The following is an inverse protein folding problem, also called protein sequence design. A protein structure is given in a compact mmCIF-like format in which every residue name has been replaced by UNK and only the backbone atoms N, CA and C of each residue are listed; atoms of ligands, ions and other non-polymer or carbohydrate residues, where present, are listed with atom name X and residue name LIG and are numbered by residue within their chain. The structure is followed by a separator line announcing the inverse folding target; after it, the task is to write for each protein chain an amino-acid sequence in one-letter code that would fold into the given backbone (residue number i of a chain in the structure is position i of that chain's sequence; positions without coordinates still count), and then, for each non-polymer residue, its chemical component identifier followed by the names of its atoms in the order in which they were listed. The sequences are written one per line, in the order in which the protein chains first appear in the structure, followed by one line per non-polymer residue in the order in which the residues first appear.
data_IF_918923200973
#
_entry.id   IF_918923200973
#
_cell.length_a   1.000
_cell.length_b   1.000
_cell.length_c   1.000
_cell.angle_alpha   90.00
_cell.angle_beta   90.00
_cell.angle_gamma   90.00
#
_symmetry.space_group_name_H-M   'P 1'
#
loop_
_entity.id
_entity.type
_entity.pdbx_description
1 polymer ?
#
# COMPACT_ATOMS: atom_id res chain seq x y z
N UNK A 1 -12.80 -32.08 -15.65
CA UNK A 1 -14.03 -32.13 -14.78
C UNK A 1 -14.61 -31.32 -14.29
N UNK A 2 -15.67 -30.24 -15.11
CA UNK A 2 -16.28 -28.97 -15.01
C UNK A 2 -16.92 -28.91 -13.77
N UNK A 3 -16.67 -27.67 -13.10
CA UNK A 3 -17.64 -27.29 -11.87
C UNK A 3 -16.55 -26.09 -11.75
N UNK A 4 -16.95 -25.17 -11.38
CA UNK A 4 -16.65 -23.77 -10.60
C UNK A 4 -16.67 -22.62 -12.07
N UNK A 5 -17.48 -22.23 -12.51
CA UNK A 5 -17.52 -21.12 -12.93
C UNK A 5 -19.24 -20.52 -12.28
N UNK A 6 -19.42 -19.89 -11.99
CA UNK A 6 -20.63 -18.87 -11.78
C UNK A 6 -21.33 -18.61 -10.22
N UNK A 7 -20.14 -17.28 -9.71
CA UNK A 7 -21.03 -16.75 -9.06
C UNK A 7 -19.82 -15.11 -8.98
N UNK A 8 -20.38 -14.35 -9.37
CA UNK A 8 -19.94 -12.80 -9.07
C UNK A 8 -20.86 -11.75 -10.62
N UNK A 9 -22.42 -11.67 -10.52
CA UNK A 9 -23.24 -11.06 -10.92
C UNK A 9 -24.64 -10.83 -10.48
N UNK A 10 -24.20 -9.77 -9.90
CA UNK A 10 -25.50 -9.19 -9.44
C UNK A 10 -25.64 -8.26 -8.44
N UNK A 11 -25.38 -6.97 -8.53
CA UNK A 11 -25.80 -6.25 -7.41
C UNK A 11 -25.07 -4.62 -7.97
N UNK A 12 -26.13 -4.34 -9.31
CA UNK A 12 -26.67 -3.09 -9.92
C UNK A 12 -27.74 -2.54 -9.49
N UNK A 13 -28.35 -1.83 -8.45
CA UNK A 13 -29.83 -1.26 -8.18
C UNK A 13 -30.01 0.03 -9.61
N UNK A 14 -30.73 -0.39 -9.84
CA UNK A 14 -31.08 0.31 -11.01
C UNK A 14 -31.54 2.09 -10.61
N UNK A 15 -31.28 2.91 -10.75
CA UNK A 15 -31.56 4.74 -10.79
C UNK A 15 -33.09 4.65 -10.81
N UNK A 16 -33.66 4.75 -10.22
CA UNK A 16 -35.10 5.12 -10.37
C UNK A 16 -35.13 6.53 -10.60
N UNK A 17 -35.76 7.51 -11.43
CA UNK A 17 -35.96 8.50 -11.86
C UNK A 17 -36.77 9.71 -10.73
N UNK A 18 -35.97 10.38 -9.98
CA UNK A 18 -36.45 11.04 -9.00
C UNK A 18 -37.50 12.44 -9.70
N UNK A 19 -38.78 12.62 -9.46
CA UNK A 19 -39.07 14.09 -9.71
C UNK A 19 -38.34 15.15 -9.29
N UNK A 20 -38.52 16.24 -9.50
CA UNK A 20 -38.04 17.51 -9.61
C UNK A 20 -39.16 18.05 -8.65
N UNK A 21 -39.45 17.86 -7.45
CA UNK A 21 -39.55 18.83 -6.51
C UNK A 21 -38.60 20.43 -6.69
N UNK A 22 -39.09 21.77 -6.52
CA UNK A 22 -38.58 23.22 -6.42
C UNK A 22 -38.50 22.76 -5.35
N UNK A 23 -37.30 23.13 -4.29
CA UNK A 23 -36.57 23.35 -3.52
C UNK A 23 -36.45 25.17 -3.23
N UNK A 24 -37.56 25.46 -2.40
CA UNK A 24 -37.23 27.17 -2.02
C UNK A 24 -35.73 27.16 -1.41
N UNK A 25 -35.37 27.80 -1.69
CA UNK A 25 -33.48 27.89 -0.89
C UNK A 25 -33.99 29.36 0.26
N UNK A 26 -34.10 28.66 1.69
CA UNK A 26 -34.34 29.78 3.01
C UNK A 26 -33.05 29.43 3.22
N UNK A 27 -32.11 30.49 3.15
CA UNK A 27 -30.70 30.60 3.73
C UNK A 27 -30.78 30.16 5.17
N UNK A 28 -30.15 28.95 5.55
CA UNK A 28 -29.72 28.86 6.63
C UNK A 28 -27.78 29.09 6.73
N UNK A 29 -27.89 29.76 7.36
CA UNK A 29 -26.06 29.67 7.57
C UNK A 29 -25.41 28.72 7.49
N UNK A 30 -24.05 28.17 6.88
CA UNK A 30 -23.34 27.48 6.72
C UNK A 30 -22.94 26.49 8.24
N UNK A 31 -23.04 25.61 8.61
CA UNK A 31 -22.36 25.11 9.92
C UNK A 31 -20.91 25.67 10.11
N UNK A 32 -20.74 26.77 11.13
CA UNK A 32 -19.61 26.56 11.74
C UNK A 32 -18.69 25.41 11.30
N UNK A 33 -17.89 25.47 10.78
CA UNK A 33 -16.72 24.07 10.70
C UNK A 33 -16.43 24.54 11.86
N UNK A 34 -16.51 23.77 12.88
CA UNK A 34 -15.59 23.78 14.25
C UNK A 34 -13.89 23.65 13.71
N UNK A 35 -12.96 24.24 13.84
CA UNK A 35 -11.61 23.62 13.86
C UNK A 35 -11.26 22.67 14.46
N UNK A 36 -10.89 21.67 13.22
CA UNK A 36 -10.53 20.36 14.39
C UNK A 36 -9.01 20.67 14.58
N UNK A 37 -9.39 20.21 16.64
CA UNK A 37 -7.92 19.90 17.25
C UNK A 37 -7.12 19.71 16.21
N UNK A 38 -5.77 20.01 16.38
CA UNK A 38 -4.26 19.00 15.47
C UNK A 38 -4.87 17.91 16.50
N UNK A 39 -5.09 16.96 15.63
CA UNK A 39 -4.63 15.24 15.54
C UNK A 39 -3.49 15.18 16.55
N UNK A 40 -3.88 14.49 17.58
CA UNK A 40 -3.12 13.61 18.60
C UNK A 40 -2.37 12.51 17.56
N UNK A 41 -1.10 12.62 17.08
CA UNK A 41 -0.40 12.07 16.29
C UNK A 41 0.16 10.50 17.08
N UNK A 42 0.16 10.92 18.15
CA UNK A 42 0.56 9.60 19.30
C UNK A 42 -0.68 8.48 19.52
N UNK A 43 -1.75 9.22 19.94
CA UNK A 43 -3.30 8.70 19.55
C UNK A 43 -3.55 7.96 19.08
N UNK A 44 -3.08 8.81 17.35
CA UNK A 44 -3.37 8.08 16.35
C UNK A 44 -2.69 6.88 15.90
N UNK A 45 -1.09 6.65 16.46
CA UNK A 45 -0.52 5.47 16.30
C UNK A 45 -0.73 4.52 17.04
N UNK A 46 -1.55 4.75 18.16
CA UNK A 46 -2.05 4.02 19.46
C UNK A 46 -3.47 3.10 18.73
N UNK A 47 -4.30 4.14 18.22
CA UNK A 47 -5.38 3.25 17.84
C UNK A 47 -4.69 2.91 16.30
N UNK A 48 -4.21 2.72 15.15
CA UNK A 48 -4.04 2.01 14.48
C UNK A 48 -3.36 0.82 14.95
N UNK A 49 -2.23 0.66 16.04
CA UNK A 49 -1.94 -0.99 16.34
C UNK A 49 -1.95 -1.29 17.75
N UNK A 50 -3.26 -0.25 18.36
CA UNK A 50 -3.99 -0.97 19.51
C UNK A 50 -3.10 -1.13 20.46
N UNK A 51 -2.43 -0.13 20.70
CA UNK A 51 -0.88 -0.33 21.69
C UNK A 51 -1.33 0.24 23.32
N UNK A 52 -2.20 1.34 22.98
CA UNK A 52 -2.42 1.48 24.32
C UNK A 52 -3.96 0.61 25.09
N UNK A 53 -4.43 0.22 26.39
CA UNK A 53 -5.54 -0.72 26.65
C UNK A 53 -6.86 0.03 26.32
N UNK A 54 -6.87 1.27 26.53
CA UNK A 54 -7.91 1.78 25.90
C UNK A 54 -7.80 1.98 24.50
N UNK A 55 -7.33 1.40 24.12
CA UNK A 55 -7.39 1.23 22.19
C UNK A 55 -7.51 -0.26 22.05
N UNK A 56 -7.62 -1.10 22.65
CA UNK A 56 -6.99 -2.30 22.21
C UNK A 56 -8.93 -2.80 21.95
N UNK A 57 -8.80 -3.53 20.56
CA UNK A 57 -10.37 -3.65 20.34
C UNK A 57 -10.54 -5.48 20.55
N UNK A 58 -9.56 -6.49 20.76
CA UNK A 58 -9.92 -7.59 20.87
C UNK A 58 -9.61 -8.17 19.52
N UNK A 59 -9.39 -9.63 19.96
CA UNK A 59 -8.43 -10.34 18.70
C UNK A 59 -9.59 -10.60 17.32
N UNK A 60 -9.44 -10.83 16.34
CA UNK A 60 -10.49 -11.35 14.85
C UNK A 60 -11.21 -10.29 14.57
N UNK A 61 -10.67 -8.96 14.72
CA UNK A 61 -11.17 -7.91 13.72
C UNK A 61 -10.31 -7.44 12.93
N UNK A 62 -11.01 -7.42 11.43
CA UNK A 62 -10.38 -6.81 10.28
C UNK A 62 -10.17 -5.31 10.47
N UNK A 63 -8.97 -4.75 10.44
CA UNK A 63 -8.64 -3.32 10.26
C UNK A 63 -7.93 -3.09 9.40
N UNK A 64 -7.49 -1.67 8.43
CA UNK A 64 -6.65 -1.46 7.64
C UNK A 64 -5.65 -1.46 8.11
N UNK A 65 -4.21 -2.22 7.70
CA UNK A 65 -2.73 -2.07 7.60
C UNK A 65 -2.16 -1.19 6.82
N UNK A 66 -2.64 -1.11 5.27
CA UNK A 66 -1.76 -0.13 4.42
C UNK A 66 -3.01 0.54 3.87
N UNK A 67 -2.81 2.16 3.07
CA UNK A 67 -3.40 3.11 2.46
C UNK A 67 -4.24 1.56 1.71
N UNK A 68 -5.58 1.90 1.98
CA UNK A 68 -7.21 1.01 0.68
C UNK A 68 -6.86 2.11 -0.40
N UNK A 69 -7.05 2.03 -1.71
CA UNK A 69 -7.13 3.21 -2.56
C UNK A 69 -7.42 2.76 -3.64
N UNK A 70 -8.07 3.27 -4.30
CA UNK A 70 -8.17 3.04 -6.59
C UNK A 70 -7.97 4.31 -6.92
N UNK A 71 -7.04 3.88 -7.68
CA UNK A 71 -6.62 5.11 -9.20
C UNK A 71 -7.30 4.57 -10.07
N UNK A 72 -8.60 4.93 -10.77
CA UNK A 72 -8.33 5.07 -12.10
C UNK A 72 -7.62 5.45 -12.99
N UNK A 73 -6.64 6.57 -12.77
CA UNK A 73 -5.71 7.19 -14.07
C UNK A 73 -4.82 7.19 -13.42
N UNK A 74 -3.87 6.14 -13.57
CA UNK A 74 -2.49 5.92 -13.09
C UNK A 74 -1.56 5.89 -14.70
N UNK A 75 -0.89 6.96 -14.75
CA UNK A 75 0.22 7.07 -15.97
C UNK A 75 1.13 6.90 -15.87
N UNK A 76 2.32 5.61 -16.65
CA UNK A 76 3.34 5.75 -16.43
C UNK A 76 4.22 6.19 -17.99
N UNK A 77 5.22 7.00 -17.84
CA UNK A 77 6.21 7.57 -18.53
C UNK A 77 6.91 6.06 -19.61
N UNK A 78 7.20 4.77 -18.77
CA UNK A 78 7.27 3.84 -20.03
C UNK A 78 6.59 2.82 -19.63
N UNK A 79 5.94 2.13 -19.97
CA UNK A 79 4.80 0.64 -19.72
C UNK A 79 5.89 -0.33 -20.37
N UNK A 80 6.46 -1.17 -19.28
CA UNK A 80 7.31 -2.51 -19.53
C UNK A 80 6.64 -3.59 -20.62
N UNK A 81 6.54 -3.73 -21.55
CA UNK A 81 6.30 -4.65 -22.57
C UNK A 81 6.62 -6.06 -22.04
N UNK A 82 8.03 -6.28 -21.54
CA UNK A 82 8.60 -7.60 -22.24
C UNK A 82 9.18 -7.37 -20.60
N UNK A 83 8.90 -7.73 -19.61
CA UNK A 83 9.06 -7.86 -18.35
C UNK A 83 10.53 -9.06 -18.01
N UNK A 84 11.18 -9.31 -18.21
CA UNK A 84 12.37 -9.91 -18.18
C UNK A 84 12.89 -10.22 -16.78
N UNK A 85 13.30 -11.70 -15.92
CA UNK A 85 13.81 -11.56 -15.27
C UNK A 85 15.31 -11.79 -15.46
N UNK A 86 15.79 -11.30 -14.13
CA UNK A 86 17.70 -11.78 -14.27
C UNK A 86 18.04 -12.99 -14.07
N UNK A 87 17.50 -14.01 -13.70
CA UNK A 87 17.92 -15.38 -14.13
C UNK A 87 17.68 -16.40 -15.37
N UNK A 88 18.96 -16.21 -15.83
CA UNK A 88 19.45 -16.87 -17.37
C UNK A 88 17.77 -18.23 -17.64
N UNK A 89 18.05 -19.07 -16.48
CA UNK A 89 16.80 -20.33 -16.60
C UNK A 89 15.64 -19.94 -16.68
N UNK A 90 15.15 -18.81 -16.59
CA UNK A 90 13.84 -18.19 -16.93
C UNK A 90 13.58 -17.74 -18.28
N UNK A 91 12.76 -18.12 -18.72
CA UNK A 91 12.09 -17.83 -20.47
C UNK A 91 11.76 -16.33 -20.34
N UNK A 92 12.30 -15.90 -21.44
CA UNK A 92 11.86 -14.76 -21.74
C UNK A 92 10.53 -14.55 -22.06
N UNK A 93 9.08 -13.52 -21.78
CA UNK A 93 8.14 -13.40 -22.10
C UNK A 93 7.85 -12.86 -23.64
N UNK A 94 7.30 -13.41 -23.72
CA UNK A 94 6.80 -12.26 -25.28
C UNK A 94 6.05 -11.28 -24.95
N UNK A 95 6.42 -10.21 -25.86
CA UNK A 95 6.41 -8.71 -25.91
C UNK A 95 4.81 -8.47 -25.75
N UNK A 96 3.87 -7.33 -24.94
CA UNK A 96 2.84 -7.34 -25.03
C UNK A 96 2.29 -5.45 -24.70
N UNK A 97 1.69 -5.00 -25.73
CA UNK A 97 1.42 -4.00 -26.46
C UNK A 97 0.45 -3.00 -24.90
N UNK A 98 1.08 -2.56 -23.96
CA UNK A 98 0.77 -2.31 -22.62
C UNK A 98 0.38 -0.55 -23.02
N UNK A 99 -0.94 0.40 -22.72
CA UNK A 99 -0.81 1.11 -22.21
C UNK A 99 0.27 2.04 -21.32
N UNK A 100 0.10 3.16 -21.30
CA UNK A 100 0.76 3.88 -20.80
C UNK A 100 -0.31 4.36 -19.44
N UNK A 101 -1.61 4.05 -19.76
CA UNK A 101 -2.75 4.54 -18.88
C UNK A 101 -3.58 3.08 -18.58
N UNK A 102 -2.77 3.05 -16.53
CA UNK A 102 -3.67 1.63 -16.06
C UNK A 102 -4.58 2.40 -14.75
N UNK A 103 -5.55 0.89 -14.73
CA UNK A 103 -6.09 2.02 -12.89
C UNK A 103 -5.34 0.96 -12.10
N UNK A 104 -4.70 1.35 -10.87
CA UNK A 104 -4.15 0.51 -9.75
C UNK A 104 -5.20 0.82 -8.45
N UNK A 105 -4.88 -0.45 -8.01
CA UNK A 105 -5.50 -0.37 -6.59
C UNK A 105 -4.85 -1.12 -5.71
N UNK A 106 -4.87 -0.79 -4.27
CA UNK A 106 -4.48 -1.68 -3.30
C UNK A 106 -5.85 -2.01 -2.20
N UNK A 107 -5.75 -3.17 -2.02
CA UNK A 107 -6.72 -3.33 -0.54
C UNK A 107 -5.53 -4.19 0.06
N UNK A 108 -5.91 -3.62 1.50
CA UNK A 108 -5.00 -4.15 2.73
C UNK A 108 -5.62 -3.98 4.22
N UNK A 109 -5.60 -4.85 4.62
CA UNK A 109 -6.40 -5.41 5.96
C UNK A 109 -4.69 -6.35 7.24
N UNK A 110 -5.27 -6.17 8.70
CA UNK A 110 -4.90 -6.68 9.32
C UNK A 110 -5.60 -7.31 10.22
N UNK A 111 -5.44 -8.34 11.05
CA UNK A 111 -6.13 -9.00 12.05
C UNK A 111 -4.93 -8.85 13.10
N UNK A 112 -5.55 -8.92 14.58
CA UNK A 112 -5.30 -9.65 15.65
C UNK A 112 -5.32 -10.42 16.23
N UNK A 113 -4.46 -11.86 15.65
CA UNK A 113 -4.58 -13.29 16.37
C UNK A 113 -4.29 -13.32 17.74
N UNK A 114 -3.36 -12.68 18.62
CA UNK A 114 -2.83 -12.70 19.80
C UNK A 114 -2.28 -11.30 20.65
N UNK A 115 -3.44 -11.37 21.69
CA UNK A 115 -3.14 -9.97 22.54
C UNK A 115 -2.20 -10.24 23.75
N UNK A 116 -1.48 -9.22 24.09
CA UNK A 116 -0.52 -9.08 25.27
C UNK A 116 0.21 -10.72 25.13
N UNK A 117 0.88 -11.23 23.92
CA UNK A 117 1.65 -12.21 23.66
C UNK A 117 3.11 -11.67 24.33
N UNK A 118 3.96 -12.20 24.79
CA UNK A 118 5.43 -12.20 25.84
C UNK A 118 4.97 -10.91 27.04
N UNK A 119 3.71 -10.79 27.31
CA UNK A 119 3.51 -9.37 28.59
C UNK A 119 3.16 -8.37 27.75
N UNK A 120 3.17 -7.75 26.62
CA UNK A 120 2.45 -6.37 26.03
C UNK A 120 2.49 -6.53 24.75
N UNK A 121 3.05 -7.52 23.86
CA UNK A 121 3.11 -7.70 22.44
C UNK A 121 2.23 -8.14 21.64
N UNK A 122 1.56 -7.81 20.66
CA UNK A 122 0.26 -8.40 19.92
C UNK A 122 1.04 -9.03 18.70
N UNK A 123 0.41 -10.21 17.79
CA UNK A 123 0.42 -10.78 17.04
C UNK A 123 -0.51 -10.18 16.13
N UNK A 124 -0.46 -10.01 14.88
CA UNK A 124 -1.16 -10.05 13.61
C UNK A 124 -0.58 -10.55 12.42
N UNK A 125 -2.02 -11.13 11.67
CA UNK A 125 -1.90 -11.36 10.37
C UNK A 125 -2.15 -10.30 9.41
N UNK A 126 -1.20 -9.76 8.35
CA UNK A 126 -1.97 -8.70 7.75
C UNK A 126 -1.77 -9.90 6.12
N UNK A 127 -2.30 -8.63 5.30
CA UNK A 127 -3.03 -8.98 3.69
C UNK A 127 -2.73 -8.20 3.15
N UNK A 128 -1.90 -7.74 2.12
CA UNK A 128 -2.06 -6.65 1.31
C UNK A 128 -2.13 -7.32 -0.69
N UNK A 129 -3.33 -6.73 -0.84
CA UNK A 129 -2.89 -7.03 -2.69
C UNK A 129 -2.88 -5.70 -3.49
N UNK A 130 -1.90 -5.57 -4.40
CA UNK A 130 -2.05 -4.82 -5.52
C UNK A 130 -2.31 -4.70 -6.68
N UNK A 131 -3.50 -4.59 -7.28
CA UNK A 131 -3.59 -4.52 -8.69
C UNK A 131 -3.37 -3.75 -9.75
N UNK A 132 -2.73 -3.77 -10.86
CA UNK A 132 -2.71 -3.14 -11.68
C UNK A 132 -3.25 -3.74 -13.12
N UNK A 133 -4.12 -3.01 -13.39
CA UNK A 133 -5.29 -3.45 -14.52
C UNK A 133 -5.31 -2.14 -15.95
N UNK A 134 -5.21 -3.16 -16.85
CA UNK A 134 -5.10 -2.30 -18.73
C UNK A 134 -6.36 -2.10 -18.52
N UNK A 135 -7.59 -1.57 -18.04
CA UNK A 135 -9.15 -1.45 -17.95
C UNK A 135 -9.24 -0.47 -19.36
N UNK A 136 -8.15 0.06 -19.82
CA UNK A 136 -8.60 0.99 -21.28
C UNK A 136 -7.82 0.47 -22.56
N UNK A 137 -7.55 -0.84 -22.04
CA UNK A 137 -6.47 -1.47 -23.41
C UNK A 137 -7.47 -2.62 -23.67
N UNK A 138 -8.42 -2.40 -25.01
CA UNK A 138 -9.28 -2.96 -25.68
C UNK A 138 -8.83 -4.28 -26.71
N UNK A 139 -7.31 -3.40 -26.87
CA UNK A 139 -6.67 -4.64 -27.95
C UNK A 139 -6.33 -5.50 -27.23
N UNK A 140 -5.97 -6.00 -26.26
CA UNK A 140 -5.77 -7.00 -25.73
C UNK A 140 -6.49 -7.22 -24.28
N UNK A 141 -8.20 -7.00 -24.56
CA UNK A 141 -9.08 -7.49 -23.79
C UNK A 141 -9.34 -7.10 -22.13
N UNK A 142 -8.77 -6.36 -21.97
CA UNK A 142 -8.43 -5.66 -20.77
C UNK A 142 -7.78 -6.31 -19.51
N UNK A 143 -6.70 -6.79 -19.44
CA UNK A 143 -6.13 -7.80 -18.45
C UNK A 143 -5.72 -7.08 -17.58
N UNK A 144 -5.34 -7.83 -16.31
CA UNK A 144 -4.50 -7.58 -15.28
C UNK A 144 -3.15 -7.65 -15.69
N UNK A 145 -2.64 -6.55 -15.92
CA UNK A 145 -1.18 -6.76 -16.28
C UNK A 145 -0.18 -7.37 -15.01
N UNK A 146 -0.87 -6.73 -13.66
CA UNK A 146 -0.43 -7.56 -12.78
C UNK A 146 -1.25 -7.22 -11.48
N UNK A 147 -1.04 -8.31 -10.57
CA UNK A 147 -1.61 -8.52 -9.29
C UNK A 147 -0.67 -9.20 -8.35
N UNK A 148 -0.06 -8.18 -7.05
CA UNK A 148 0.58 -8.52 -6.27
C UNK A 148 0.15 -8.98 -4.92
N UNK A 149 0.49 -9.88 -4.06
CA UNK A 149 -0.16 -10.87 -2.85
C UNK A 149 1.15 -10.35 -2.24
N UNK A 150 0.87 -9.92 -0.50
CA UNK A 150 1.35 -9.89 0.41
C UNK A 150 0.85 -10.12 1.81
N UNK A 151 1.00 -11.51 2.00
CA UNK A 151 0.46 -11.91 3.20
C UNK A 151 1.93 -11.97 4.57
N UNK A 152 1.46 -11.27 5.46
CA UNK A 152 2.59 -10.93 6.71
C UNK A 152 2.03 -11.44 8.16
N UNK A 153 2.83 -12.10 8.62
CA UNK A 153 2.67 -12.01 10.52
C UNK A 153 3.67 -11.41 10.65
N UNK A 154 3.08 -10.68 11.88
CA UNK A 154 3.78 -9.30 12.83
C UNK A 154 4.00 -9.48 14.21
N UNK A 155 5.01 -9.59 14.69
CA UNK A 155 4.99 -9.43 16.08
C UNK A 155 5.38 -7.84 16.36
N UNK A 156 3.97 -6.78 17.02
CA UNK A 156 4.29 -5.71 17.46
C UNK A 156 4.47 -5.92 19.04
N UNK A 157 5.40 -4.49 19.49
CA UNK A 157 5.82 -3.93 20.88
C UNK A 157 5.45 -2.85 21.49
N UNK A 158 4.89 -2.92 22.10
CA UNK A 158 4.38 -1.13 22.45
C UNK A 158 6.34 -0.61 23.18
N UNK A 159 6.37 0.38 22.82
CA UNK A 159 7.61 1.09 22.87
C UNK A 159 6.96 2.41 23.53
N UNK A 160 7.94 2.91 24.90
CA UNK A 160 7.44 4.59 25.34
C UNK A 160 8.75 5.39 25.51
N UNK A 161 9.38 5.54 24.45
CA UNK A 161 11.05 6.33 24.17
C UNK A 161 10.31 7.67 23.84
N UNK A 162 11.07 9.02 24.40
CA UNK A 162 11.12 10.02 23.95
C UNK A 162 12.19 10.58 24.13
N UNK A 163 12.47 11.50 22.69
CA UNK A 163 13.13 12.21 22.99
C UNK A 163 13.17 13.54 22.31
N UNK A 164 12.97 14.58 22.78
CA UNK A 164 12.34 15.83 22.66
C UNK A 164 10.89 16.03 21.84
N UNK A 165 11.15 16.33 20.57
CA UNK A 165 9.92 16.08 19.49
C UNK A 165 9.66 14.79 18.80
N UNK A 166 10.64 13.90 19.51
CA UNK A 166 10.31 12.64 18.55
C UNK A 166 10.03 11.64 20.13
N UNK A 167 8.98 10.49 19.28
CA UNK A 167 8.18 9.57 20.35
C UNK A 167 8.36 8.19 19.58
N UNK A 168 9.46 7.32 20.17
CA UNK A 168 9.10 5.95 19.39
C UNK A 168 8.14 5.17 20.28
N UNK A 169 7.05 5.15 19.35
CA UNK A 169 5.93 4.04 19.79
C UNK A 169 5.92 2.73 19.92
N UNK A 170 6.50 2.31 18.47
CA UNK A 170 6.30 0.48 18.42
C UNK A 170 7.65 0.25 17.78
N UNK A 171 7.78 -1.05 18.51
CA UNK A 171 8.22 -2.16 17.62
C UNK A 171 7.68 -2.71 16.99
N UNK A 172 8.37 -3.32 15.53
CA UNK A 172 7.64 -4.67 14.97
C UNK A 172 8.71 -5.45 14.21
N UNK A 173 8.41 -6.49 14.39
CA UNK A 173 8.93 -7.45 13.40
C UNK A 173 7.93 -8.22 12.53
N UNK A 174 8.66 -8.74 11.56
CA UNK A 174 7.47 -9.05 10.42
C UNK A 174 8.41 -10.36 9.74
N UNK A 175 7.31 -11.64 9.39
CA UNK A 175 7.78 -12.17 8.22
C UNK A 175 6.82 -12.24 6.99
N UNK A 176 7.46 -11.76 6.00
CA UNK A 176 6.64 -11.21 4.45
C UNK A 176 6.99 -11.91 3.91
N UNK A 177 5.50 -12.25 3.09
CA UNK A 177 5.37 -13.25 1.78
C UNK A 177 4.71 -11.97 0.74
N UNK A 178 5.93 -12.11 -0.45
CA UNK A 178 5.62 -11.13 -1.37
C UNK A 178 5.42 -12.07 -3.03
N UNK A 179 4.50 -12.15 -3.73
CA UNK A 179 4.75 -13.02 -4.79
C UNK A 179 2.92 -12.43 -5.93
N UNK A 180 3.60 -12.71 -7.19
CA UNK A 180 2.53 -12.05 -8.25
C UNK A 180 1.68 -13.38 -8.63
N UNK A 181 1.56 -14.71 -7.89
CA UNK A 181 0.64 -15.52 -8.39
C UNK A 181 1.14 -16.14 -10.07
N UNK A 182 1.63 -15.78 -10.86
CA UNK A 182 1.82 -16.03 -12.24
C UNK A 182 2.92 -17.24 -12.24
N UNK A 183 3.03 -17.55 -13.31
CA UNK A 183 4.02 -19.05 -13.79
C UNK A 183 5.23 -18.34 -14.93
N UNK A 184 6.20 -19.37 -14.76
CA UNK A 184 7.54 -19.34 -15.79
C UNK A 184 7.92 -17.93 -16.04
N UNK A 185 7.77 -17.28 -17.07
CA UNK A 185 8.69 -15.69 -17.26
C UNK A 185 8.17 -14.87 -16.38
N UNK A 186 6.70 -15.04 -16.28
CA UNK A 186 6.27 -13.72 -15.37
C UNK A 186 6.09 -14.19 -13.58
N UNK A 187 6.81 -14.75 -13.38
CA UNK A 187 6.66 -15.52 -11.39
C UNK A 187 7.47 -14.43 -11.17
N UNK A 188 7.07 -13.99 -10.17
CA UNK A 188 8.17 -12.98 -9.40
C UNK A 188 7.95 -13.30 -7.42
N UNK A 189 8.16 -13.91 -7.04
CA UNK A 189 8.23 -13.73 -5.77
C UNK A 189 9.25 -13.71 -4.41
N UNK A 190 9.46 -13.37 -3.30
CA UNK A 190 10.29 -12.86 -2.17
C UNK A 190 10.32 -13.17 -0.96
N UNK A 191 10.78 -13.74 -0.11
CA UNK A 191 10.66 -13.94 1.09
C UNK A 191 10.94 -12.84 2.50
N UNK A 192 10.95 -11.90 2.95
CA UNK A 192 11.66 -11.57 3.92
C UNK A 192 11.38 -11.77 5.49
N UNK A 193 12.50 -11.34 6.23
CA UNK A 193 12.28 -10.73 7.61
C UNK A 193 12.00 -9.54 7.85
N UNK A 194 11.02 -8.80 8.12
CA UNK A 194 11.17 -7.29 8.03
C UNK A 194 11.13 -6.93 9.68
N UNK A 195 12.44 -5.65 9.64
CA UNK A 195 12.21 -4.83 11.10
C UNK A 195 11.49 -3.88 10.93
N UNK A 196 10.59 -3.44 12.04
CA UNK A 196 9.63 -1.94 11.82
C UNK A 196 10.24 -0.93 13.07
N UNK A 197 9.87 -0.22 12.87
CA UNK A 197 9.47 1.03 14.00
C UNK A 197 8.81 2.25 13.72
N UNK A 198 7.78 2.26 14.75
CA UNK A 198 7.14 3.48 13.99
C UNK A 198 7.16 4.36 15.26
N UNK A 199 7.20 6.03 14.92
CA UNK A 199 6.96 6.78 15.47
C UNK A 199 6.44 7.98 15.38
N UNK A 200 6.24 8.99 16.39
CA UNK A 200 5.90 10.53 16.18
C UNK A 200 6.93 11.40 15.74
N UNK A 201 7.14 12.42 14.82
CA UNK A 201 8.14 13.68 14.83
C UNK A 201 7.71 14.81 14.73
N UNK A 202 7.26 15.58 15.81
CA UNK A 202 6.57 17.03 15.84
C UNK A 202 5.14 16.68 14.85
N UNK A 203 4.72 17.55 14.30
CA UNK A 203 3.45 16.70 13.26
C UNK A 203 3.35 15.88 12.23
N UNK A 204 4.38 14.75 12.68
CA UNK A 204 4.57 13.36 11.51
C UNK A 204 4.33 12.32 11.59
N UNK A 205 3.67 10.99 11.24
CA UNK A 205 3.96 9.87 11.61
C UNK A 205 5.00 9.41 10.80
N UNK A 206 6.32 8.39 11.53
CA UNK A 206 7.08 8.05 10.73
C UNK A 206 7.07 6.54 11.13
N UNK A 207 6.82 5.69 9.66
CA UNK A 207 7.02 4.41 9.43
C UNK A 207 8.59 3.94 8.84
N UNK A 208 9.13 3.73 9.63
CA UNK A 208 10.81 2.76 9.43
C UNK A 208 10.55 1.96 9.02
N UNK A 209 11.09 0.87 7.87
CA UNK A 209 11.40 -0.55 7.47
C UNK A 209 12.86 -1.25 7.05
N UNK A 210 13.28 -1.94 7.77
CA UNK A 210 14.31 -2.45 7.31
C UNK A 210 14.29 -3.92 6.85
N UNK A 211 14.91 -4.49 5.88
CA UNK A 211 14.31 -5.87 6.09
C UNK A 211 15.98 -7.08 5.28
N UNK A 212 16.12 -8.40 5.08
CA UNK A 212 16.53 -8.86 4.64
C UNK A 212 15.73 -10.33 4.22
N UNK A 213 16.22 -10.20 2.42
CA UNK A 213 15.64 -11.07 2.13
C UNK A 213 16.08 -12.63 2.01
N UNK A 214 15.37 -13.56 2.56
CA UNK A 214 16.12 -15.28 2.29
C UNK A 214 16.02 -15.72 1.40
N UNK A 215 17.18 -15.80 1.50
CA UNK A 215 18.40 -16.92 0.14
C UNK A 215 17.50 -17.95 -0.77
N UNK A 216 17.01 -17.93 -1.80
CA UNK A 216 16.53 -18.79 -2.57
C UNK A 216 18.39 -19.29 -3.39
N UNK A 217 17.61 -20.82 -3.80
CA UNK A 217 18.74 -21.36 -4.94
C UNK A 217 18.28 -20.64 -6.43
N UNK A 218 20.02 -20.14 -7.02
CA UNK A 218 19.76 -19.36 -7.73
C UNK A 218 19.07 -19.77 -9.33
N UNK A 219 19.11 -21.24 -9.65
CA UNK A 219 17.86 -21.99 -10.35
C UNK A 219 16.47 -21.69 -10.09
N UNK A 220 15.69 -21.39 -8.74
CA UNK A 220 14.81 -21.07 -8.48
C UNK A 220 14.07 -19.66 -8.56
N UNK A 221 15.10 -19.30 -8.11
CA UNK A 221 15.00 -17.60 -8.30
C UNK A 221 14.53 -17.23 -9.28
N UNK A 222 13.29 -16.66 -8.97
CA UNK A 222 12.29 -16.31 -10.01
C UNK A 222 12.64 -14.39 -10.63
N UNK A 223 13.56 -13.73 -9.36
CA UNK A 223 13.98 -12.23 -9.34
C UNK A 223 15.29 -12.33 -8.46
N UNK A 224 16.04 -12.45 -9.60
CA UNK A 224 17.63 -12.48 -8.44
C UNK A 224 17.73 -11.20 -8.70
N UNK A 225 18.58 -10.80 -7.37
CA UNK A 225 18.78 -9.26 -6.86
C UNK A 225 17.96 -8.31 -6.82
N UNK A 226 16.53 -8.83 -6.50
CA UNK A 226 15.17 -7.79 -6.29
C UNK A 226 15.57 -6.80 -4.96
N UNK A 227 16.69 -7.00 -4.37
CA UNK A 227 17.02 -6.20 -3.39
C UNK A 227 17.95 -4.89 -3.41
N UNK A 228 18.89 -4.71 -5.09
CA UNK A 228 19.15 -4.33 -5.36
C UNK A 228 18.59 -2.85 -5.82
N UNK A 229 17.28 -3.60 -6.49
CA UNK A 229 16.44 -2.74 -6.86
C UNK A 229 14.83 -2.21 -6.13
N UNK A 230 14.33 -3.01 -5.68
CA UNK A 230 13.48 -2.54 -4.76
C UNK A 230 14.01 -2.00 -3.75
N UNK A 231 15.16 -2.98 -2.86
CA UNK A 231 15.63 -1.94 -1.76
C UNK A 231 15.84 -3.05 -0.58
N UNK A 232 16.39 -2.37 0.42
CA UNK A 232 16.75 -3.46 1.83
C UNK A 232 16.26 -1.79 3.10
N UNK A 233 15.27 -1.03 2.37
CA UNK A 233 14.55 -0.51 3.61
C UNK A 233 13.25 0.56 3.21
N UNK A 234 12.90 0.93 3.85
CA UNK A 234 11.51 1.90 3.67
C UNK A 234 11.45 2.90 4.59
N UNK A 235 10.79 3.77 4.24
CA UNK A 235 10.75 4.97 5.35
C UNK A 235 9.62 5.68 5.19
N UNK A 236 9.05 5.71 5.17
CA UNK A 236 7.10 6.64 4.97
C UNK A 236 7.00 7.42 6.55
N UNK A 237 6.64 9.04 5.75
CA UNK A 237 6.52 9.94 6.60
C UNK A 237 4.98 10.63 6.44
N UNK A 238 4.15 10.26 7.07
CA UNK A 238 2.52 10.91 6.82
C UNK A 238 2.43 12.19 7.78
N UNK A 239 2.37 13.34 7.12
CA UNK A 239 2.41 15.04 7.63
C UNK A 239 0.97 15.19 7.11
N UNK A 240 -0.39 15.64 8.04
CA UNK A 240 -1.05 16.54 8.33
C UNK A 240 -0.81 17.93 8.25
N UNK A 241 -1.23 18.18 7.13
CA UNK A 241 -1.53 20.18 7.12
C UNK A 241 -2.85 20.52 6.51
N UNK A 242 -3.30 21.21 7.82
CA UNK A 242 -5.17 21.75 8.03
C UNK A 242 -5.49 20.84 7.71
N UNK A 243 -6.04 20.57 6.43
CA UNK A 243 -7.20 19.21 5.63
C UNK A 243 -6.62 18.27 4.92
N UNK A 244 -5.28 18.63 4.45
CA UNK A 244 -4.51 17.87 3.84
C UNK A 244 -3.45 16.59 4.48
N UNK A 245 -3.30 15.58 3.71
CA UNK A 245 -2.31 14.74 4.18
C UNK A 245 -1.41 14.50 3.47
N UNK A 246 0.14 15.23 3.60
CA UNK A 246 1.19 14.68 2.58
C UNK A 246 1.75 13.42 2.82
N UNK A 247 1.53 12.08 2.16
CA UNK A 247 2.92 11.09 2.52
C UNK A 247 3.80 10.79 1.54
N UNK A 248 5.38 11.10 2.34
CA UNK A 248 6.64 10.56 1.16
C UNK A 248 6.89 9.22 1.66
N UNK A 249 6.90 8.34 0.57
CA UNK A 249 7.32 6.94 0.57
C UNK A 249 8.58 7.08 0.30
N UNK A 250 10.18 6.79 0.92
CA UNK A 250 11.10 6.20 0.58
C UNK A 250 11.42 5.05 0.44
N UNK A 251 12.09 4.19 -0.39
CA UNK A 251 12.50 2.71 -0.50
C UNK A 251 13.87 3.09 -0.90
N UNK A 252 15.32 2.64 -0.47
CA UNK A 252 16.57 1.97 -0.52
C UNK A 252 16.94 1.06 -0.54
N UNK A 253 18.14 0.79 -1.05
CA UNK A 253 18.91 -0.62 -1.33
C UNK A 253 20.06 -0.50 -0.37
N UNK A 254 20.78 0.68 0.42
CA UNK A 254 21.28 0.75 1.49
C UNK A 254 23.02 0.49 0.75
N UNK A 255 22.87 0.79 -0.97
CA UNK A 255 24.00 0.26 -1.27
C UNK A 255 24.90 1.46 -1.60
N UNK A 256 25.71 2.40 -1.11
CA UNK A 256 26.03 3.92 -1.14
C UNK A 256 26.96 3.62 -2.88
N UNK A 257 27.96 2.82 -3.39
CA UNK A 257 28.39 3.20 -4.39
C UNK A 257 27.61 2.22 -5.66
N UNK A 258 26.15 1.92 -5.54
CA UNK A 258 24.91 1.56 -6.89
C UNK A 258 23.85 1.67 -6.23
N UNK A 259 23.54 3.01 -5.71
CA UNK A 259 22.42 2.90 -5.32
C UNK A 259 21.05 2.86 -6.04
N UNK A 260 20.01 2.53 -5.90
CA UNK A 260 19.14 2.32 -5.98
C UNK A 260 18.20 2.23 -5.16
N UNK A 261 16.95 3.41 -6.23
CA UNK A 261 15.64 3.54 -5.09
C UNK A 261 14.40 3.99 -6.03
N UNK A 262 12.83 4.01 -4.87
CA UNK A 262 12.04 4.52 -5.30
C UNK A 262 11.53 6.00 -4.12
N UNK A 263 10.90 6.73 -4.68
CA UNK A 263 10.17 7.69 -4.34
C UNK A 263 8.66 7.92 -4.66
N UNK A 264 7.95 8.17 -3.67
CA UNK A 264 6.70 8.24 -4.00
C UNK A 264 6.14 9.52 -2.84
N UNK A 265 5.08 10.23 -3.60
CA UNK A 265 4.33 11.41 -2.94
C UNK A 265 3.25 11.28 -2.88
N UNK A 266 2.71 11.59 -1.99
CA UNK A 266 1.02 11.39 -2.49
C UNK A 266 0.50 12.86 -1.60
N UNK A 267 -0.59 13.06 -2.36
CA UNK A 267 -1.71 14.09 -1.51
C UNK A 267 -2.79 14.05 -1.69
N UNK A 268 -3.18 13.92 -0.32
CA UNK A 268 -4.72 13.22 0.04
C UNK A 268 -5.71 14.46 0.43
N UNK A 269 -6.31 14.75 0.07
CA UNK A 269 -7.55 15.77 0.44
C UNK A 269 -9.14 15.30 0.58
N UNK A 270 -9.17 15.80 1.82
CA UNK A 270 -11.27 15.25 2.27
C UNK A 270 -11.62 15.93 1.56
N UNK A 271 -12.63 14.81 0.57
CA UNK A 271 -14.11 15.44 -0.07
C UNK A 271 -15.20 15.09 0.68
N UNK A 272 -15.80 13.90 1.66
CA UNK A 272 -16.65 13.85 2.36
C UNK A 272 -15.92 13.17 3.57
N UNK A 273 -16.80 12.94 4.30
CA UNK A 273 -16.74 11.88 5.52
C UNK A 273 -15.64 11.12 5.85
N UNK A 274 -15.87 10.09 4.51
CA UNK A 274 -15.23 8.51 4.58
C UNK A 274 -14.17 8.57 3.02
N UNK A 275 -14.87 9.84 2.30
CA UNK A 275 -13.38 9.50 0.94
C UNK A 275 -13.00 10.89 0.49
N UNK A 276 -11.45 10.64 0.08
CA UNK A 276 -10.91 11.66 -0.22
C UNK A 276 -10.47 11.26 -1.71
N UNK A 277 -9.81 12.16 -2.23
CA UNK A 277 -9.33 12.56 -3.11
C UNK A 277 -7.10 11.98 -2.94
N UNK A 278 -6.85 11.37 -3.91
CA UNK A 278 -5.68 11.11 -3.90
C UNK A 278 -4.91 11.17 -5.26
N UNK A 279 -3.85 12.46 -5.07
CA UNK A 279 -2.71 12.40 -6.14
C UNK A 279 -1.38 12.02 -5.74
N UNK A 280 -0.96 11.21 -6.80
CA UNK A 280 0.16 10.66 -6.43
C UNK A 280 1.48 10.27 -7.29
N UNK A 281 2.65 10.71 -7.14
CA UNK A 281 3.68 11.02 -7.94
C UNK A 281 4.78 9.62 -7.29
N UNK A 282 5.40 9.36 -8.23
CA UNK A 282 6.45 8.31 -7.76
C UNK A 282 7.74 8.27 -9.18
N UNK A 283 8.90 7.87 -8.41
CA UNK A 283 10.00 8.01 -9.35
C UNK A 283 11.05 6.62 -8.63
N UNK A 284 11.35 5.84 -9.72
CA UNK A 284 12.22 5.13 -9.01
C UNK A 284 11.75 3.29 -9.71
N UNK A 285 12.78 2.33 -8.83
CA UNK A 285 12.26 0.82 -9.90
C UNK A 285 11.39 0.30 -8.55
N UNK A 286 10.43 -0.57 -9.01
CA UNK A 286 10.29 -2.10 -8.48
C UNK A 286 8.37 -0.94 -7.84
N UNK A 287 8.20 -0.32 -9.04
CA UNK A 287 6.76 -0.03 -8.84
C UNK A 287 5.73 -1.33 -8.72
N UNK A 288 6.16 -1.90 -9.66
CA UNK A 288 5.09 -3.89 -9.03
C UNK A 288 6.12 -4.68 -9.12
N UNK A 289 6.10 -5.89 -8.64
CA UNK A 289 6.65 -6.86 -8.72
C UNK A 289 7.47 -7.51 -9.81
N UNK A 290 6.68 -7.27 -10.76
CA UNK A 290 6.91 -7.54 -11.88
C UNK A 290 8.14 -7.09 -12.90
N UNK A 291 7.91 -5.64 -12.27
CA UNK A 291 8.89 -4.29 -12.61
C UNK A 291 9.88 -4.20 -11.72
N UNK A 292 10.48 -4.89 -11.00
CA UNK A 292 11.10 -4.89 -10.01
C UNK A 292 12.20 -4.41 -10.15
N UNK A 293 13.36 -4.59 -11.59
CA UNK A 293 14.44 -4.42 -11.87
C UNK A 293 14.09 -2.89 -13.35
N UNK A 294 12.95 -2.41 -13.44
CA UNK A 294 12.37 -1.50 -14.26
C UNK A 294 12.33 -0.12 -13.66
N UNK A 295 12.61 0.79 -13.75
CA UNK A 295 12.86 2.28 -13.65
C UNK A 295 11.56 3.16 -14.27
N UNK A 296 10.46 3.49 -13.68
CA UNK A 296 9.80 4.47 -13.68
C UNK A 296 9.27 6.01 -13.63
N UNK A 297 9.03 6.60 -14.11
CA UNK A 297 8.20 7.88 -12.88
C UNK A 297 6.65 7.56 -13.57
N UNK A 298 5.98 7.85 -12.52
CA UNK A 298 4.31 7.59 -12.19
C UNK A 298 3.47 8.49 -11.83
N UNK A 299 2.65 9.50 -12.37
CA UNK A 299 1.42 9.98 -11.74
C UNK A 299 0.52 9.23 -11.68
N UNK A 300 -0.54 9.27 -10.59
CA UNK A 300 -1.79 8.74 -10.69
C UNK A 300 -2.43 9.76 -9.59
N UNK A 301 -4.48 9.41 -10.35
CA UNK A 301 -5.41 10.36 -9.43
C UNK A 301 -6.09 9.21 -9.34
N UNK A 302 -6.58 9.43 -8.00
CA UNK A 302 -7.85 8.11 -7.80
C UNK A 302 -8.59 8.95 -6.22
N UNK A 303 -8.88 7.71 -5.43
CA UNK A 303 -9.47 8.00 -4.56
C UNK A 303 -9.00 6.77 -3.06
N UNK A 304 -9.05 7.36 -1.70
CA UNK A 304 -8.70 6.63 -0.95
C UNK A 304 -9.23 6.59 0.14
N UNK A 305 -9.84 5.91 1.35
CA UNK A 305 -10.77 5.48 2.28
C UNK A 305 -10.08 5.76 3.51
N UNK A 306 -8.95 6.40 3.30
CA UNK A 306 -8.03 6.05 4.77
C UNK A 306 -9.12 6.61 6.17
N UNK A 307 -8.62 6.33 7.03
CA UNK A 307 -9.07 6.89 8.30
C UNK A 307 -7.78 6.95 9.37
N UNK A 308 -7.33 8.53 8.71
CA UNK A 308 -6.48 9.33 9.80
C UNK A 308 -7.07 9.88 11.20
#
# INVERSE_FOLDING_TARGET
MKIFSYLFLSCFPLVSAAQTDSLSITGDPLPEVKRSEPADLDKTISKIWELDKEDQRGTFRFLEYKPMYAMPFRLTDKPIEQPVSLNPNRPVPEPRDYQHVEMKFQVSLKAKIMQDAFGKGDVWVAFTQQAYWQMYNGKLSRPFREINYEPELIFTYPMNLSAGNFKFKMLGLSINHQSNGKEAAHSRSWNRIILMGVASWKNSIITARVWRRFSEKSIEDDNPQIEEYIGRSEVTAAIPFRKNVFTLTVRNNLNFNHNRGHAELSWIYPLSRDLRIMLQASHGYGDSLIDYNYKQTVLGVGFTFLNL
#
